data_IF_110997024429
#
_entry.id   IF_110997024429
#
_cell.length_a   1.000
_cell.length_b   1.000
_cell.length_c   1.000
_cell.angle_alpha   90.00
_cell.angle_beta   90.00
_cell.angle_gamma   90.00
#
_symmetry.space_group_name_H-M   'P 1'
#
loop_
_entity.id
_entity.type
_entity.pdbx_description
1 polymer ?
#
# COMPACT_ATOMS: atom_id res chain seq x y z
N UNK A 1 -2.12 -10.48 3.40
CA UNK A 1 -2.54 -11.00 2.03
C UNK A 1 -1.95 -9.74 1.53
N UNK A 2 -1.49 -9.26 0.70
CA UNK A 2 -1.34 -8.22 -0.19
C UNK A 2 -1.92 -8.08 -1.43
N UNK A 3 -3.40 -7.78 -2.02
CA UNK A 3 -3.69 -7.56 -3.20
C UNK A 3 -2.80 -6.19 -4.26
N UNK A 4 -2.47 -6.84 -5.12
CA UNK A 4 -2.00 -5.66 -6.52
C UNK A 4 -2.32 -5.91 -7.69
N UNK A 5 -3.55 -5.21 -8.46
CA UNK A 5 -4.19 -5.38 -9.44
C UNK A 5 -4.67 -6.86 -9.68
N UNK A 6 -5.45 -7.24 -8.49
CA UNK A 6 -6.06 -8.33 -8.73
C UNK A 6 -4.97 -9.60 -8.57
N UNK A 7 -4.00 -9.47 -8.18
CA UNK A 7 -3.13 -10.61 -8.02
C UNK A 7 -2.59 -10.83 -6.26
N UNK A 8 -2.71 -11.69 -5.80
CA UNK A 8 -2.53 -12.13 -4.45
C UNK A 8 -1.39 -12.53 -4.01
N UNK A 9 -0.92 -11.37 -3.08
CA UNK A 9 0.65 -12.09 -2.48
C UNK A 9 0.70 -12.29 -1.01
N UNK A 10 1.50 -13.15 -0.71
CA UNK A 10 1.79 -13.55 0.30
C UNK A 10 2.58 -13.02 1.02
N UNK A 11 3.18 -12.14 2.73
CA UNK A 11 4.13 -11.79 2.99
C UNK A 11 5.33 -12.78 3.12
N UNK A 12 6.36 -12.61 2.44
CA UNK A 12 7.37 -13.25 3.06
C UNK A 12 8.36 -12.87 4.17
N UNK A 13 9.15 -11.70 3.88
CA UNK A 13 9.63 -11.10 5.36
C UNK A 13 9.42 -9.74 5.10
N UNK A 14 9.77 -9.28 6.35
CA UNK A 14 9.77 -7.69 6.39
C UNK A 14 11.23 -7.35 7.19
N UNK A 15 11.92 -6.35 6.50
CA UNK A 15 13.56 -6.05 7.15
C UNK A 15 13.65 -4.66 6.71
N UNK A 16 14.04 -3.57 7.28
CA UNK A 16 14.46 -2.31 7.17
C UNK A 16 13.49 -1.35 6.71
N UNK A 17 12.30 -1.75 6.88
CA UNK A 17 10.82 -0.86 6.11
C UNK A 17 10.43 -1.42 5.10
N UNK A 18 11.01 -2.31 4.83
CA UNK A 18 10.40 -2.84 3.66
C UNK A 18 10.12 -4.60 3.51
N UNK A 19 9.22 -4.65 3.59
CA UNK A 19 7.96 -6.15 3.32
C UNK A 19 8.35 -6.78 1.80
N UNK A 20 8.68 -7.84 1.42
CA UNK A 20 8.95 -8.49 0.53
C UNK A 20 7.27 -9.80 0.82
N UNK A 21 6.77 -9.50 -0.50
CA UNK A 21 5.77 -10.68 -0.67
C UNK A 21 6.08 -11.32 -2.15
N UNK A 22 5.73 -12.40 -2.20
CA UNK A 22 5.52 -13.51 -3.05
C UNK A 22 4.21 -13.73 -3.50
N UNK A 23 4.18 -13.91 -4.92
CA UNK A 23 2.54 -14.51 -5.83
C UNK A 23 2.05 -15.65 -4.69
N UNK A 24 1.12 -15.51 -4.49
CA UNK A 24 -0.19 -16.54 -3.58
C UNK A 24 0.07 -17.81 -4.02
N UNK A 25 0.74 -18.10 -5.78
CA UNK A 25 0.80 -19.32 -6.33
C UNK A 25 1.97 -19.80 -6.27
N UNK A 26 3.12 -19.23 -5.58
CA UNK A 26 4.62 -19.43 -5.83
C UNK A 26 4.54 -21.22 -5.53
N UNK A 27 4.29 -21.71 -4.58
CA UNK A 27 4.29 -22.71 -3.92
C UNK A 27 4.10 -24.22 -4.94
N UNK A 28 3.00 -24.01 -5.44
CA UNK A 28 1.92 -24.33 -6.53
C UNK A 28 2.36 -24.25 -7.99
N UNK A 29 2.62 -23.43 -8.28
CA UNK A 29 3.23 -23.25 -10.06
C UNK A 29 4.59 -23.07 -10.18
N UNK A 30 5.37 -22.60 -9.08
CA UNK A 30 6.96 -22.53 -9.07
C UNK A 30 7.18 -21.00 -9.60
N UNK A 31 5.47 -19.73 -9.61
CA UNK A 31 5.84 -18.69 -9.82
C UNK A 31 6.44 -17.65 -8.89
N UNK A 32 7.61 -17.32 -9.37
CA UNK A 32 8.87 -16.36 -9.16
C UNK A 32 8.35 -14.68 -8.89
N UNK A 33 7.33 -14.35 -9.25
CA UNK A 33 7.14 -13.14 -8.99
C UNK A 33 6.99 -12.48 -7.68
N UNK A 34 7.81 -11.46 -7.49
CA UNK A 34 7.62 -11.11 -6.13
C UNK A 34 7.44 -9.56 -6.14
N UNK A 35 7.04 -8.75 -5.01
CA UNK A 35 6.58 -7.71 -5.03
C UNK A 35 7.47 -7.18 -3.01
N UNK A 36 7.83 -5.33 -3.33
CA UNK A 36 8.27 -4.92 -2.13
C UNK A 36 7.87 -3.79 -2.42
N UNK A 37 6.93 -3.89 -0.86
CA UNK A 37 6.34 -2.44 -0.23
C UNK A 37 7.20 -1.64 0.79
N UNK A 38 7.49 -0.77 0.13
CA UNK A 38 8.28 0.53 1.39
C UNK A 38 6.88 1.40 1.76
N UNK A 39 7.29 1.36 2.82
CA UNK A 39 6.17 2.35 3.60
C UNK A 39 6.81 3.18 4.59
N UNK A 40 6.45 4.64 4.51
CA UNK A 40 7.47 5.52 5.41
C UNK A 40 5.94 6.12 5.78
N UNK A 41 5.98 6.56 7.26
CA UNK A 41 5.03 7.06 7.91
C UNK A 41 5.40 8.37 8.36
N UNK A 42 4.88 9.55 7.57
CA UNK A 42 5.11 10.67 8.11
C UNK A 42 3.84 11.70 8.88
N UNK A 43 4.40 12.53 9.61
CA UNK A 43 3.67 13.76 10.57
C UNK A 43 3.79 14.79 9.61
N UNK A 44 2.36 15.35 9.14
CA UNK A 44 2.40 16.58 8.90
C UNK A 44 3.04 18.01 10.09
N UNK A 45 2.97 18.77 10.07
CA UNK A 45 3.40 19.89 10.44
C UNK A 45 1.91 20.28 11.15
N UNK A 46 1.06 20.15 10.63
CA UNK A 46 -0.86 20.17 11.66
C UNK A 46 -1.07 18.59 12.19
N UNK A 47 0.09 17.89 12.55
CA UNK A 47 -0.24 16.47 12.94
C UNK A 47 -0.82 15.26 12.57
N UNK A 48 -1.25 15.68 11.11
CA UNK A 48 -2.09 14.98 9.98
C UNK A 48 -1.24 13.36 9.53
N UNK A 49 -1.25 12.49 9.79
CA UNK A 49 -0.05 10.97 9.57
C UNK A 49 -0.79 10.67 8.06
N UNK A 50 0.65 10.79 7.38
CA UNK A 50 0.56 10.34 6.05
C UNK A 50 1.09 9.10 5.81
N UNK A 51 1.07 8.07 4.68
CA UNK A 51 2.15 7.25 4.16
C UNK A 51 2.25 7.84 3.15
N UNK A 52 4.02 7.34 2.27
CA UNK A 52 4.62 7.54 1.49
C UNK A 52 4.98 6.16 0.98
N UNK A 53 4.08 5.68 -0.29
CA UNK A 53 4.76 4.19 -0.49
C UNK A 53 5.18 4.87 -2.51
N UNK A 54 6.28 4.48 -2.43
CA UNK A 54 7.34 4.42 -3.68
C UNK A 54 7.13 6.08 -4.24
N UNK A 55 7.71 6.78 -3.72
CA UNK A 55 7.68 8.01 -3.34
C UNK A 55 6.29 8.85 -3.52
N UNK A 56 5.24 8.25 -3.73
CA UNK A 56 3.90 8.88 -3.60
C UNK A 56 3.23 9.08 -2.33
N UNK A 57 2.51 10.36 -2.15
CA UNK A 57 2.22 10.86 -0.54
C UNK A 57 0.34 10.54 -0.69
N UNK A 58 -0.19 9.62 0.76
CA UNK A 58 -1.20 9.47 0.48
C UNK A 58 -1.63 9.88 2.07
N UNK A 59 -2.83 10.53 1.77
CA UNK A 59 -3.61 10.62 3.26
C UNK A 59 -4.63 9.65 3.55
N UNK A 60 -5.02 10.00 4.48
CA UNK A 60 -6.06 9.60 5.36
C UNK A 60 -7.71 9.71 4.63
N UNK A 61 -7.99 8.59 4.20
CA UNK A 61 -9.68 9.40 3.72
C UNK A 61 -10.49 8.66 4.81
N UNK A 62 -10.32 7.49 5.40
CA UNK A 62 -11.54 6.85 5.81
C UNK A 62 -11.41 5.39 6.81
N UNK A 63 -11.76 5.30 7.85
CA UNK A 63 -11.87 4.65 9.32
C UNK A 63 -12.45 3.79 9.09
N UNK A 64 -12.70 2.34 8.78
CA UNK A 64 -13.91 1.53 9.15
C UNK A 64 -13.38 0.04 9.28
N UNK A 65 -14.05 -0.28 10.38
CA UNK A 65 -13.84 -1.84 10.98
C UNK A 65 -12.17 -2.26 11.14
N UNK A 66 -11.76 -1.25 11.75
CA UNK A 66 -9.96 -1.58 11.88
C UNK A 66 -9.50 -1.10 10.27
N UNK A 67 -9.48 -1.11 9.05
CA UNK A 67 -9.19 -0.61 8.25
C UNK A 67 -9.09 0.95 8.02
N UNK A 68 -7.86 1.04 7.72
CA UNK A 68 -7.72 2.69 7.34
C UNK A 68 -8.05 2.55 5.72
N UNK A 69 -8.42 3.54 5.23
CA UNK A 69 -8.39 3.46 3.24
C UNK A 69 -7.39 5.02 3.45
N UNK A 70 -6.36 4.72 2.70
CA UNK A 70 -5.80 6.42 2.22
C UNK A 70 -5.69 6.05 0.69
N UNK A 71 -5.97 7.45 0.30
CA UNK A 71 -6.21 8.23 -1.23
C UNK A 71 -4.77 9.12 -1.49
N UNK A 72 -4.65 8.89 -2.84
CA UNK A 72 -3.91 9.68 -3.30
C UNK A 72 -3.92 11.23 -2.99
N UNK A 73 -2.94 12.37 -2.06
CA UNK A 73 -3.10 13.88 -1.74
C UNK A 73 -3.28 14.11 -3.05
N UNK A 74 -3.14 14.54 -4.49
CA UNK A 74 -3.35 14.83 -5.49
C UNK A 74 -4.60 14.80 -6.14
N UNK A 75 -5.75 13.64 -5.28
CA UNK A 75 -6.86 13.06 -5.59
C UNK A 75 -7.52 14.16 -6.13
N UNK A 76 -8.07 15.40 -5.00
CA UNK A 76 -8.64 16.56 -5.32
C UNK A 76 -8.53 16.86 -6.77
N UNK A 77 -7.66 17.57 -6.74
CA UNK A 77 -6.95 18.16 -8.01
C UNK A 77 -6.41 17.40 -9.57
N UNK A 78 -6.01 16.41 -9.47
CA UNK A 78 -6.06 15.40 -10.47
C UNK A 78 -6.81 14.58 -10.82
N UNK A 79 -7.89 14.24 -10.08
CA UNK A 79 -9.06 13.08 -9.87
C UNK A 79 -8.21 11.53 -10.14
N UNK A 80 -6.97 11.48 -9.27
CA UNK A 80 -6.64 10.29 -9.23
C UNK A 80 -6.93 9.45 -8.29
N UNK A 81 -6.93 8.27 -8.94
CA UNK A 81 -7.38 6.65 -8.53
C UNK A 81 -6.54 6.01 -7.45
N UNK A 82 -5.44 6.57 -7.65
CA UNK A 82 -4.74 5.61 -6.74
C UNK A 82 -4.79 5.85 -4.94
N UNK A 83 -4.89 4.34 -4.44
CA UNK A 83 -5.18 4.23 -2.72
C UNK A 83 -4.70 3.33 -2.38
N UNK A 84 -4.57 3.03 -1.16
CA UNK A 84 -4.11 1.81 -0.45
C UNK A 84 -5.21 2.11 0.70
N UNK A 85 -5.14 0.70 1.34
CA UNK A 85 -5.66 0.46 2.76
C UNK A 85 -4.31 -0.75 3.50
N UNK A 86 -4.30 0.06 4.66
CA UNK A 86 -4.02 -0.62 5.77
C UNK A 86 -4.65 -1.33 7.06
N UNK A 87 -4.28 -2.54 7.80
CA UNK A 87 -5.00 -3.08 8.44
C UNK A 87 -3.44 -3.08 9.83
N UNK A 88 -3.60 -2.73 10.78
CA UNK A 88 -2.58 -2.41 11.99
C UNK A 88 -1.58 -2.04 11.80
N UNK A 89 -1.49 -0.80 10.36
CA UNK A 89 -0.23 -0.57 9.89
C UNK A 89 -0.04 -1.28 8.70
N UNK A 90 -0.29 -2.45 8.53
CA UNK A 90 -0.01 -3.50 7.04
C UNK A 90 -0.62 -2.72 6.34
N UNK A 91 0.14 -2.96 4.96
CA UNK A 91 -1.02 -2.73 3.71
C UNK A 91 -1.42 -4.13 3.04
N UNK A 92 -2.67 -4.09 3.08
CA UNK A 92 -3.22 -5.01 2.68
C UNK A 92 -4.04 -4.99 1.36
N UNK A 93 -4.09 -3.82 1.01
CA UNK A 93 -4.13 -3.83 -0.85
C UNK A 93 -3.96 -2.23 -1.17
N UNK A 94 -3.56 -2.29 -2.39
CA UNK A 94 -3.04 -1.41 -3.20
C UNK A 94 -3.18 -0.87 -4.48
N UNK A 95 -3.56 0.12 -4.91
CA UNK A 95 -3.53 0.49 -6.37
C UNK A 95 -3.32 1.93 -6.24
N UNK A 96 -1.81 1.41 -6.84
CA UNK A 96 -0.56 2.61 -7.33
C UNK A 96 -0.48 3.44 -8.42
N UNK A 97 -1.37 3.05 -9.21
CA UNK A 97 -1.70 3.85 -10.91
C UNK A 97 -2.01 4.98 -10.42
N UNK A 98 -1.10 6.12 -10.45
CA UNK A 98 -0.53 7.48 -10.54
C UNK A 98 -1.40 7.88 -12.17
N UNK A 99 -2.12 8.99 -12.19
CA UNK A 99 -2.50 9.65 -13.40
C UNK A 99 -1.72 10.65 -13.53
N UNK A 100 -0.81 11.11 -13.04
CA UNK A 100 0.10 12.06 -12.85
C UNK A 100 1.43 11.74 -12.29
#
# INVERSE_FOLDING_TARGET
MLLIRGYKFTRHNFKGGKTRWHCSVHSRTGCRAAVFTVVQKILTSRGTEMLVIGGYKFGKHSVKSGKTRWNCTLKSRTRCRAACMTIADEIVRIFAEHNH
#
